data_IF_117082709461
#
_entry.id   IF_117082709461
#
_cell.length_a   1.000
_cell.length_b   1.000
_cell.length_c   1.000
_cell.angle_alpha   90.00
_cell.angle_beta   90.00
_cell.angle_gamma   90.00
#
_symmetry.space_group_name_H-M   'P 1'
#
loop_
_entity.id
_entity.type
_entity.pdbx_description
1 polymer ?
#
# COMPACT_ATOMS: atom_id res chain seq x y z
N UNK A 1 0.57 18.13 -1.64
CA UNK A 1 -0.18 17.12 -2.92
C UNK A 1 1.08 16.98 -3.06
N UNK A 2 1.56 15.23 -3.57
CA UNK A 2 2.34 15.14 -4.62
C UNK A 2 1.80 15.16 -5.73
N UNK A 3 3.07 16.23 -6.64
CA UNK A 3 2.66 16.74 -8.01
C UNK A 3 2.75 15.51 -8.96
N UNK A 4 3.10 14.28 -8.43
CA UNK A 4 4.17 13.18 -9.74
C UNK A 4 4.34 11.93 -8.69
N UNK A 5 4.64 10.98 -8.84
CA UNK A 5 4.43 9.49 -8.65
C UNK A 5 6.75 9.28 -8.33
N UNK A 6 6.76 9.78 -7.13
CA UNK A 6 8.38 9.46 -6.79
C UNK A 6 8.84 7.95 -7.05
N UNK A 7 7.88 7.29 -6.96
CA UNK A 7 8.76 5.40 -6.14
C UNK A 7 9.39 5.42 -7.70
N UNK A 8 10.15 4.02 -7.80
CA UNK A 8 10.54 3.30 -9.00
C UNK A 8 10.38 2.49 -9.60
N UNK A 9 9.66 2.48 -10.64
CA UNK A 9 8.88 1.79 -11.18
C UNK A 9 8.87 -0.16 -11.14
N UNK A 10 8.14 -0.77 -11.12
CA UNK A 10 8.25 -2.03 -10.87
C UNK A 10 8.20 -2.18 -9.45
N UNK A 11 8.15 -1.45 -8.41
CA UNK A 11 8.41 -1.50 -6.78
C UNK A 11 6.68 -1.47 -6.35
N UNK A 12 6.62 -2.17 -5.51
CA UNK A 12 5.24 -1.81 -4.80
C UNK A 12 4.36 -0.54 -4.54
N UNK A 13 5.34 0.55 -3.91
CA UNK A 13 5.35 1.27 -3.64
C UNK A 13 4.82 2.63 -4.81
N UNK A 14 5.64 2.47 -6.11
CA UNK A 14 5.06 2.66 -7.04
C UNK A 14 3.65 2.54 -7.92
N UNK A 15 3.22 1.02 -7.48
CA UNK A 15 2.08 0.29 -8.10
C UNK A 15 0.86 1.43 -7.41
N UNK A 16 1.27 1.52 -5.99
CA UNK A 16 0.50 1.57 -4.74
C UNK A 16 -0.06 3.15 -4.61
N UNK A 17 1.02 3.83 -4.98
CA UNK A 17 1.03 5.36 -5.14
C UNK A 17 0.29 5.84 -7.36
N UNK A 18 0.66 5.42 -7.79
CA UNK A 18 -0.09 5.10 -9.23
C UNK A 18 -1.32 5.23 -9.26
N UNK A 19 -1.77 3.68 -8.65
CA UNK A 19 -3.52 3.01 -8.78
C UNK A 19 -3.84 4.18 -7.55
N UNK A 20 -3.62 4.51 -6.69
CA UNK A 20 -4.35 5.34 -5.31
C UNK A 20 -4.52 6.78 -6.26
N UNK A 21 -3.55 7.33 -7.09
CA UNK A 21 -4.02 8.62 -7.83
C UNK A 21 -4.81 8.23 -9.01
N UNK A 22 -4.90 6.96 -9.67
CA UNK A 22 -6.35 6.92 -10.59
C UNK A 22 -7.30 6.68 -9.54
N UNK A 23 -7.25 6.22 -8.38
CA UNK A 23 -9.11 6.08 -7.82
C UNK A 23 -9.34 7.68 -7.23
N UNK A 24 -8.35 8.21 -7.08
CA UNK A 24 -8.68 9.33 -5.85
C UNK A 24 -7.96 10.83 -6.40
N UNK A 25 -7.54 10.88 -7.40
CA UNK A 25 -7.03 12.13 -8.22
C UNK A 25 -5.24 12.57 -7.32
N UNK A 26 -4.71 11.71 -5.99
CA UNK A 26 -3.95 12.15 -5.08
C UNK A 26 -2.99 11.49 -5.08
N UNK A 27 -1.75 11.91 -5.67
CA UNK A 27 -0.67 11.25 -5.17
C UNK A 27 -0.47 11.00 -3.52
N UNK A 28 0.63 10.39 -3.11
CA UNK A 28 0.69 10.01 -1.61
C UNK A 28 1.83 11.10 -1.31
N UNK A 29 1.33 11.83 -0.10
CA UNK A 29 2.66 13.24 -0.35
C UNK A 29 3.94 13.29 0.45
N UNK A 30 4.34 11.78 0.60
CA UNK A 30 5.60 11.71 1.18
C UNK A 30 6.55 10.85 0.28
N UNK A 31 8.05 11.18 0.53
CA UNK A 31 8.83 10.91 -0.36
C UNK A 31 10.30 10.90 0.15
N UNK A 32 10.77 11.01 1.31
CA UNK A 32 11.71 10.54 2.16
C UNK A 32 11.24 9.54 3.13
N UNK A 33 12.27 8.96 3.92
CA UNK A 33 11.48 7.37 4.38
C UNK A 33 10.43 7.11 3.92
N UNK A 34 10.35 6.75 2.83
CA UNK A 34 8.99 5.78 2.05
C UNK A 34 9.31 4.31 1.81
N UNK A 35 9.57 3.66 2.29
CA UNK A 35 9.59 2.17 2.35
C UNK A 35 8.45 1.49 2.45
N UNK A 36 8.03 0.77 2.23
CA UNK A 36 6.45 0.50 2.57
C UNK A 36 6.22 0.35 3.49
N UNK A 37 6.74 -0.41 4.76
CA UNK A 37 6.34 -0.03 6.29
C UNK A 37 6.32 1.42 6.97
N UNK A 38 7.26 1.96 6.20
CA UNK A 38 6.95 3.54 6.86
C UNK A 38 5.95 4.27 6.46
N UNK A 39 5.21 4.27 5.22
CA UNK A 39 3.33 4.57 5.21
C UNK A 39 2.66 4.96 6.33
N UNK A 40 2.43 4.13 7.33
CA UNK A 40 2.16 4.11 8.05
C UNK A 40 1.63 5.64 9.18
N UNK A 41 3.76 5.55 9.61
CA UNK A 41 3.94 6.85 10.33
C UNK A 41 4.04 8.33 9.00
N UNK A 42 4.15 8.06 8.10
CA UNK A 42 4.16 9.18 7.15
C UNK A 42 2.34 9.37 6.87
N UNK A 43 1.41 8.70 6.70
CA UNK A 43 0.29 8.89 6.80
C UNK A 43 0.02 9.54 7.89
N UNK A 44 0.06 9.39 9.24
CA UNK A 44 -0.15 9.99 10.38
C UNK A 44 0.54 11.27 10.26
N UNK A 45 2.18 11.87 9.93
CA UNK A 45 2.20 12.73 9.28
C UNK A 45 1.66 13.95 8.85
N UNK A 46 1.11 13.43 7.58
CA UNK A 46 0.18 14.15 6.83
C UNK A 46 -0.83 13.94 6.78
N UNK A 47 -1.42 13.95 8.21
CA UNK A 47 -3.06 13.53 8.76
C UNK A 47 -4.08 12.88 8.05
N UNK A 48 -3.19 12.23 7.17
CA UNK A 48 -4.04 10.91 6.36
C UNK A 48 -4.81 9.77 7.38
N UNK A 49 -5.68 9.31 7.31
CA UNK A 49 -6.13 8.06 8.55
C UNK A 49 -5.69 7.30 7.99
N UNK A 50 -5.03 6.58 9.48
CA UNK A 50 -4.74 5.18 9.59
C UNK A 50 -5.93 3.81 10.00
N UNK A 51 -6.22 3.15 9.72
CA UNK A 51 -7.42 2.06 10.22
C UNK A 51 -6.68 0.44 10.54
N UNK A 52 -7.29 -0.31 11.24
CA UNK A 52 -6.70 -1.78 11.12
C UNK A 52 -8.20 -2.46 10.59
N UNK A 53 -8.84 -1.65 9.65
CA UNK A 53 -10.31 -2.00 9.00
C UNK A 53 -9.87 -2.15 7.62
N UNK A 54 -9.90 -3.40 6.84
CA UNK A 54 -9.69 -2.78 5.03
C UNK A 54 -11.26 -2.18 4.95
N UNK A 55 -10.95 -1.60 3.60
CA UNK A 55 -11.62 -0.82 2.93
C UNK A 55 -11.41 -1.00 1.56
N UNK A 56 -11.96 -0.58 0.03
CA UNK A 56 -11.72 -1.20 -1.05
C UNK A 56 -11.62 0.19 -1.28
N UNK A 57 -10.51 0.60 -2.20
CA UNK A 57 -9.43 1.42 -3.11
C UNK A 57 -8.77 2.68 -1.31
N UNK A 58 -8.55 1.82 -0.30
CA UNK A 58 -7.53 2.01 0.50
C UNK A 58 -6.26 1.33 0.02
N UNK A 59 -4.44 2.13 0.91
CA UNK A 59 -3.62 1.46 0.89
C UNK A 59 -3.43 0.40 1.72
N UNK A 60 -3.36 -1.02 1.99
CA UNK A 60 -2.58 -1.61 2.54
C UNK A 60 -1.28 -1.37 2.44
N UNK A 61 -0.91 -1.35 4.22
CA UNK A 61 1.02 -1.48 4.50
C UNK A 61 0.85 -3.09 5.13
N UNK A 62 1.84 -3.57 4.98
CA UNK A 62 2.23 -4.74 5.56
C UNK A 62 3.26 -4.31 6.32
N UNK A 63 3.74 -4.50 7.86
CA UNK A 63 4.80 -4.54 8.33
C UNK A 63 5.84 -5.31 8.08
N UNK A 64 6.90 -5.11 7.95
CA UNK A 64 7.91 -6.25 8.09
C UNK A 64 7.98 -7.56 8.62
N UNK A 65 7.78 -8.83 7.65
CA UNK A 65 7.56 -9.94 7.93
C UNK A 65 5.95 -10.26 8.26
N UNK A 66 5.57 -9.82 8.10
CA UNK A 66 4.27 -9.54 8.10
C UNK A 66 3.39 -10.24 6.92
N UNK A 67 2.71 -11.76 7.23
CA UNK A 67 2.05 -12.08 5.29
C UNK A 67 3.12 -12.63 4.81
N UNK A 68 4.58 -12.85 5.08
CA UNK A 68 5.29 -12.94 3.82
C UNK A 68 6.00 -11.72 3.23
N UNK A 69 5.95 -10.54 3.95
CA UNK A 69 6.55 -9.28 3.99
C UNK A 69 8.01 -9.34 3.89
N UNK A 70 8.77 -8.64 3.03
CA UNK A 70 10.37 -8.43 3.32
C UNK A 70 10.62 -6.88 4.53
N UNK A 71 11.62 -7.27 4.91
CA UNK A 71 12.52 -6.18 5.96
C UNK A 71 11.97 -5.32 5.21
N UNK A 72 11.71 -4.35 4.08
CA UNK A 72 11.12 -3.38 4.39
C UNK A 72 9.72 -2.78 4.39
N UNK A 73 8.72 -4.24 4.52
CA UNK A 73 7.24 -3.93 4.62
C UNK A 73 6.75 -4.31 2.90
N UNK A 74 5.62 -4.42 2.81
CA UNK A 74 5.02 -4.35 1.47
C UNK A 74 3.78 -3.12 1.32
N UNK A 75 3.37 -2.75 0.33
CA UNK A 75 2.26 -2.06 0.24
C UNK A 75 1.31 -2.44 -1.00
N UNK A 76 0.05 -2.39 -1.15
CA UNK A 76 -0.79 -3.01 -2.34
C UNK A 76 -2.05 -2.07 -2.15
N UNK A 77 -2.93 -1.94 -3.16
CA UNK A 77 -3.77 -1.50 -2.89
C UNK A 77 -4.88 -2.12 -2.97
N UNK A 78 -6.57 -2.24 -1.84
CA UNK A 78 -7.22 -3.06 -1.61
C UNK A 78 -8.21 -2.32 -2.98
N UNK A 79 -8.52 -4.05 -4.00
CA UNK A 79 -9.41 -3.99 -4.92
C UNK A 79 -10.23 -4.45 -4.71
N UNK A 80 -10.46 -5.33 -3.77
CA UNK A 80 -12.33 -6.18 -3.23
C UNK A 80 -12.15 -6.88 -2.12
N UNK A 81 -13.29 -6.88 -1.17
CA UNK A 81 -13.38 -7.32 0.22
C UNK A 81 -13.76 -9.12 -0.81
N UNK A 82 -13.20 -9.89 0.54
CA UNK A 82 -13.68 -10.95 0.12
C UNK A 82 -13.82 -11.96 1.35
N UNK A 83 -15.07 -11.91 1.93
CA UNK A 83 -15.54 -12.07 3.38
C UNK A 83 -14.56 -11.94 3.94
N UNK A 84 -13.76 -12.87 5.00
CA UNK A 84 -13.01 -12.27 6.18
C UNK A 84 -11.51 -11.64 5.56
N UNK A 85 -11.34 -11.56 4.20
CA UNK A 85 -10.25 -11.08 3.27
C UNK A 85 -10.53 -10.58 2.35
N UNK A 86 -9.25 -10.03 2.13
CA UNK A 86 -9.56 -9.21 0.67
C UNK A 86 -8.36 -9.05 -0.47
N UNK A 87 -8.90 -8.93 -1.71
CA UNK A 87 -8.32 -8.97 -3.10
C UNK A 87 -7.03 -7.49 -2.89
N UNK A 88 -6.34 -7.14 -3.05
CA UNK A 88 -5.36 -6.45 -3.22
C UNK A 88 -4.32 -6.64 -4.12
N UNK A 89 -3.75 -4.96 -5.24
CA UNK A 89 -3.10 -5.28 -6.09
C UNK A 89 -1.73 -4.57 -5.75
N UNK A 90 -0.49 -4.78 -6.19
CA UNK A 90 0.58 -4.75 -6.09
C UNK A 90 1.81 -4.85 -7.27
N UNK A 91 2.72 -4.69 -7.43
CA UNK A 91 4.06 -5.12 -7.85
C UNK A 91 4.74 -5.78 -7.06
N UNK A 92 5.66 -6.32 -7.99
CA UNK A 92 6.71 -7.00 -6.78
C UNK A 92 6.50 -8.10 -5.24
N UNK A 93 5.04 -8.37 -5.68
CA UNK A 93 5.04 -9.23 -4.45
C UNK A 93 5.28 -10.75 -4.59
N UNK A 94 4.97 -11.36 -5.84
CA UNK A 94 5.57 -12.19 -6.57
C UNK A 94 7.17 -12.55 -6.72
N UNK A 95 8.01 -11.18 -7.15
CA UNK A 95 9.31 -11.05 -6.81
C UNK A 95 9.39 -10.41 -8.57
N UNK A 96 8.31 -10.48 -9.16
CA UNK A 96 8.10 -9.86 -10.70
C UNK A 96 7.66 -8.55 -10.81
N UNK A 97 9.06 -7.91 -10.53
CA UNK A 97 9.22 -6.31 -10.63
C UNK A 97 8.31 -5.98 -11.99
N UNK A 98 7.59 -4.95 -12.20
CA UNK A 98 6.72 -4.35 -13.26
C UNK A 98 5.53 -4.70 -13.76
N UNK A 99 5.19 -6.44 -12.60
CA UNK A 99 4.08 -6.99 -13.50
C UNK A 99 3.19 -6.45 -12.21
N UNK A 100 1.78 -6.05 -12.38
CA UNK A 100 0.84 -5.98 -11.51
C UNK A 100 0.08 -7.30 -11.03
N UNK A 101 0.23 -7.75 -9.79
CA UNK A 101 -0.24 -8.78 -9.24
C UNK A 101 -1.45 -8.87 -8.62
N UNK A 102 -2.20 -9.32 -8.22
CA UNK A 102 -3.15 -9.66 -7.27
C UNK A 102 -3.02 -10.77 -6.23
N UNK A 103 -3.39 -10.00 -5.01
CA UNK A 103 -2.89 -11.45 -4.29
C UNK A 103 -3.82 -11.19 -2.93
N UNK A 104 -4.49 -12.34 -1.94
CA UNK A 104 -5.24 -12.19 -0.91
C UNK A 104 -4.46 -12.19 0.05
N UNK A 105 -4.85 -11.33 1.50
CA UNK A 105 -4.31 -10.69 2.35
C UNK A 105 -5.62 -10.89 3.59
N UNK A 106 -4.86 -10.94 4.70
CA UNK A 106 -5.78 -11.00 5.86
C UNK A 106 -5.89 -9.48 6.91
N UNK A 107 -6.72 -9.06 7.16
CA UNK A 107 -6.47 -7.78 8.36
C UNK A 107 -5.96 -8.83 9.92
N UNK A 108 -5.12 -7.94 10.49
CA UNK A 108 -4.28 -8.77 11.42
C UNK A 108 -3.51 -8.06 12.22
N UNK A 109 -2.90 -7.95 13.12
CA UNK A 109 -1.90 -7.64 14.05
C UNK A 109 -0.73 -7.04 12.50
N UNK A 110 0.09 -5.69 12.60
CA UNK A 110 0.88 -5.19 11.55
C UNK A 110 0.44 -5.23 10.28
N UNK A 111 -0.76 -5.54 9.70
CA UNK A 111 -1.38 -4.99 8.71
C UNK A 111 -2.51 -3.69 8.76
N UNK A 112 -2.21 -2.71 8.08
CA UNK A 112 -2.75 -0.99 8.11
C UNK A 112 -3.27 -0.38 6.92
N UNK A 113 -4.28 -0.17 6.93
CA UNK A 113 -4.99 1.01 5.96
C UNK A 113 -4.98 2.34 6.29
N UNK A 114 -4.61 3.02 4.62
CA UNK A 114 -3.92 4.39 4.93
C UNK A 114 -4.90 5.03 3.84
N UNK A 115 -5.61 6.27 3.98
CA UNK A 115 -6.59 6.54 3.26
C UNK A 115 -5.99 8.32 3.85
N UNK A 116 -6.26 8.91 2.43
CA UNK A 116 -6.83 10.69 3.12
C UNK A 116 -8.18 10.91 3.40
#
# INVERSE_FOLDING_TARGET
>A
MGTYNPFAYGQCTYWADARYHQLHHVYVPWIVNSNAGQWVARAQQYHWSVSSTPSVGSIMVLAPGVQGAWSVGHVAIVESMRGKSFVASSMDWDGSGGTVNRSTFTAGAGVHFIKN
#
